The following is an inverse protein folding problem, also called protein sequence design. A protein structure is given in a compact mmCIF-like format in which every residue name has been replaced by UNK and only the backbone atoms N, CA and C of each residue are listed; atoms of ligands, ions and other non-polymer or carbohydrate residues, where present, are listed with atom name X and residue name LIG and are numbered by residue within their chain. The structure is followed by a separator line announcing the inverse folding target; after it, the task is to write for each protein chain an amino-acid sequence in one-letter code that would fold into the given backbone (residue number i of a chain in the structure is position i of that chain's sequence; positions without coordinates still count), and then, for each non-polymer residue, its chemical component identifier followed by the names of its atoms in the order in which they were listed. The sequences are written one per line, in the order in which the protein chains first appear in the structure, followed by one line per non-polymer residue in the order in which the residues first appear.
data_IF_934495829607
#
_entry.id   IF_934495829607
#
_cell.length_a   1.000
_cell.length_b   1.000
_cell.length_c   1.000
_cell.angle_alpha   90.00
_cell.angle_beta   90.00
_cell.angle_gamma   90.00
#
_symmetry.space_group_name_H-M   'P 1'
#
loop_
_entity.id
_entity.type
_entity.pdbx_description
1 polymer ?
#
# COMPACT_ATOMS: atom_id res chain seq x y z
N UNK A 1 -11.09 -8.39 19.71
CA UNK A 1 -10.89 -6.92 18.68
C UNK A 1 -10.82 -5.73 19.22
N UNK A 2 -11.07 -5.46 20.69
CA UNK A 2 -10.71 -4.17 21.19
C UNK A 2 -8.98 -4.16 21.82
N UNK A 3 -8.69 -4.77 21.29
CA UNK A 3 -7.06 -4.83 21.15
C UNK A 3 -6.41 -4.13 19.87
N UNK A 4 -6.98 -4.92 18.97
CA UNK A 4 -6.03 -4.42 17.18
C UNK A 4 -6.84 -2.97 16.55
N UNK A 5 -8.30 -2.57 17.30
CA UNK A 5 -9.03 -1.63 16.60
C UNK A 5 -9.80 -0.84 18.14
N UNK A 6 -9.48 0.43 18.12
CA UNK A 6 -10.03 1.45 18.90
C UNK A 6 -11.42 1.35 18.56
N UNK A 7 -12.15 2.30 19.38
CA UNK A 7 -13.59 2.68 19.49
C UNK A 7 -14.35 3.24 17.30
N UNK A 8 -12.97 3.96 17.18
CA UNK A 8 -13.22 4.18 15.67
C UNK A 8 -12.95 3.16 14.61
N UNK A 9 -12.64 2.17 15.08
CA UNK A 9 -12.15 1.36 13.91
C UNK A 9 -10.84 1.36 13.43
N UNK A 10 -10.07 2.45 14.21
CA UNK A 10 -8.83 2.43 13.85
C UNK A 10 -7.55 1.35 14.51
N UNK A 11 -6.49 1.18 13.33
CA UNK A 11 -5.56 0.22 14.37
C UNK A 11 -5.25 0.85 15.11
N UNK A 12 -4.44 0.39 16.57
CA UNK A 12 -3.71 0.28 17.67
C UNK A 12 -2.27 0.05 16.50
N UNK A 13 -0.95 1.24 16.86
CA UNK A 13 0.28 0.47 16.27
C UNK A 13 1.18 0.40 17.26
N UNK A 14 1.66 1.29 18.46
CA UNK A 14 2.48 1.11 19.34
C UNK A 14 2.06 1.41 20.33
N UNK A 15 2.53 0.35 21.24
CA UNK A 15 2.06 0.54 23.01
C UNK A 15 3.23 0.25 23.50
N UNK A 16 3.31 1.68 24.04
CA UNK A 16 4.62 2.01 25.49
C UNK A 16 4.49 0.81 26.72
N UNK A 17 5.28 -0.55 26.44
CA UNK A 17 5.37 -1.24 27.91
C UNK A 17 5.89 -0.81 29.14
N UNK A 18 6.54 0.01 29.03
CA UNK A 18 6.76 0.58 30.35
C UNK A 18 5.74 1.80 31.28
N UNK A 19 5.04 2.24 30.33
CA UNK A 19 4.18 3.09 30.63
C UNK A 19 2.59 2.86 30.62
N UNK A 20 2.60 1.65 29.97
CA UNK A 20 1.14 0.67 30.21
C UNK A 20 0.04 1.36 29.19
N UNK A 21 0.14 1.84 28.03
CA UNK A 21 -0.29 2.58 27.27
C UNK A 21 -0.37 2.61 25.95
N UNK A 22 -1.05 2.92 24.68
CA UNK A 22 -1.07 3.08 23.52
C UNK A 22 -0.69 4.19 23.37
N UNK A 23 0.42 4.48 22.11
CA UNK A 23 0.60 5.72 21.47
C UNK A 23 -0.51 6.19 20.58
N UNK A 24 -1.06 7.35 20.31
CA UNK A 24 -2.05 8.11 19.79
C UNK A 24 -1.57 7.73 18.38
N UNK A 25 -0.40 7.40 18.07
CA UNK A 25 0.09 7.12 16.55
C UNK A 25 -0.67 6.24 15.47
N UNK A 26 -1.62 6.14 14.62
CA UNK A 26 -2.00 5.28 13.16
C UNK A 26 -1.57 5.53 11.85
N UNK A 27 -1.51 4.58 11.62
CA UNK A 27 -0.99 4.29 10.08
C UNK A 27 -2.36 3.42 9.36
N UNK A 28 -2.76 4.04 8.49
CA UNK A 28 -3.99 3.13 7.72
C UNK A 28 -3.98 2.30 7.30
N UNK A 29 -2.55 1.97 6.42
CA UNK A 29 -2.29 0.95 6.58
C UNK A 29 -2.44 -1.01 7.23
N UNK A 30 -1.86 -0.40 8.39
CA UNK A 30 -2.63 -1.12 9.64
C UNK A 30 -3.78 -1.87 10.01
N UNK A 31 -4.38 -0.72 9.51
CA UNK A 31 -6.23 -0.77 9.61
C UNK A 31 -6.52 -1.71 8.41
N UNK A 32 -5.88 -1.47 7.24
CA UNK A 32 -6.44 -2.66 6.28
C UNK A 32 -5.94 -4.16 6.28
N UNK A 33 -4.52 -3.90 7.13
CA UNK A 33 -3.60 -5.25 7.12
C UNK A 33 -4.77 -5.95 8.34
N UNK A 34 -5.37 -5.27 9.58
CA UNK A 34 -6.42 -5.72 10.82
C UNK A 34 -7.39 -6.45 10.69
N UNK A 35 -7.71 -5.46 9.32
CA UNK A 35 -9.40 -6.39 8.41
C UNK A 35 -8.95 -7.78 7.80
N UNK A 36 -7.86 -7.44 7.32
CA UNK A 36 -7.41 -8.79 6.66
C UNK A 36 -7.32 -9.47 7.34
N UNK A 37 -6.70 -9.58 8.62
CA UNK A 37 -6.35 -10.64 9.68
C UNK A 37 -7.94 -11.21 10.43
N UNK A 38 -8.42 -9.82 10.64
CA UNK A 38 -9.85 -10.20 11.35
C UNK A 38 -10.67 -11.12 9.99
N UNK A 39 -11.00 -11.20 9.02
CA UNK A 39 -11.31 -11.39 8.00
C UNK A 39 -11.11 -13.32 7.93
N UNK A 40 -9.60 -13.62 7.85
CA UNK A 40 -9.62 -15.20 7.54
C UNK A 40 -9.70 -15.97 9.36
N UNK A 41 -9.67 -14.73 10.29
CA UNK A 41 -10.13 -15.44 11.44
C UNK A 41 -11.34 -15.68 11.16
N UNK A 42 -12.17 -14.79 10.31
CA UNK A 42 -13.46 -15.16 10.30
C UNK A 42 -14.09 -16.20 8.82
N UNK A 43 -13.40 -16.65 8.36
CA UNK A 43 -12.88 -17.82 7.26
C UNK A 43 -13.26 -19.00 7.90
N UNK A 44 -12.00 -18.79 9.32
CA UNK A 44 -11.92 -19.90 9.56
C UNK A 44 -12.78 -20.39 10.84
N UNK A 45 -12.86 -19.44 11.45
CA UNK A 45 -14.67 -19.73 12.79
C UNK A 45 -15.67 -19.39 12.58
N UNK A 46 -15.86 -19.20 11.53
CA UNK A 46 -17.18 -18.72 11.04
C UNK A 46 -18.03 -17.41 12.57
N UNK A 47 -16.99 -16.89 13.04
CA UNK A 47 -17.64 -16.05 14.53
C UNK A 47 -17.85 -14.76 13.77
N UNK A 48 -19.02 -14.45 13.71
CA UNK A 48 -19.51 -12.96 12.99
C UNK A 48 -18.23 -11.38 13.99
N UNK A 49 -18.22 -11.87 14.68
CA UNK A 49 -17.77 -11.17 15.50
C UNK A 49 -16.35 -10.43 15.08
N UNK A 50 -15.45 -11.38 14.36
CA UNK A 50 -14.37 -11.08 13.44
C UNK A 50 -14.94 -10.04 12.64
N UNK A 51 -16.31 -10.68 11.78
CA UNK A 51 -16.81 -9.87 10.77
C UNK A 51 -16.98 -8.34 10.56
N UNK A 52 -17.55 -8.03 12.10
CA UNK A 52 -18.19 -7.16 12.61
C UNK A 52 -17.08 -6.18 12.81
N UNK A 53 -16.08 -6.68 13.44
CA UNK A 53 -14.54 -6.37 13.48
C UNK A 53 -14.35 -5.15 12.45
N UNK A 54 -13.63 -6.47 11.24
CA UNK A 54 -13.48 -6.25 10.22
C UNK A 54 -14.35 -4.90 9.29
N UNK A 55 -15.73 -5.02 9.49
CA UNK A 55 -16.40 -3.68 8.96
C UNK A 55 -16.11 -2.68 9.82
N UNK A 56 -15.81 -2.29 10.58
CA UNK A 56 -15.69 -1.15 11.37
C UNK A 56 -14.30 -0.93 11.21
N UNK A 57 -13.38 -1.39 10.73
CA UNK A 57 -11.81 -1.08 10.07
C UNK A 57 -12.20 -0.84 8.59
N UNK A 58 -12.55 -1.32 8.26
CA UNK A 58 -13.20 -1.06 6.77
C UNK A 58 -13.98 0.44 6.79
N UNK A 59 -14.97 0.63 7.53
CA UNK A 59 -15.55 1.61 7.52
C UNK A 59 -14.55 2.87 7.75
N UNK A 60 -14.14 2.98 8.76
CA UNK A 60 -12.71 4.09 9.09
C UNK A 60 -11.71 3.93 7.71
N UNK A 61 -11.44 2.84 7.28
CA UNK A 61 -10.47 3.58 6.46
C UNK A 61 -11.34 3.83 4.94
N UNK A 62 -12.28 3.54 4.65
CA UNK A 62 -13.14 4.17 3.88
C UNK A 62 -13.59 5.63 3.63
N UNK A 63 -13.88 6.10 5.42
CA UNK A 63 -14.14 7.29 5.73
C UNK A 63 -12.84 8.24 5.64
N UNK A 64 -11.87 7.82 5.07
CA UNK A 64 -10.81 8.64 4.50
C UNK A 64 -10.51 9.21 3.34
N UNK A 65 -11.38 8.26 2.57
CA UNK A 65 -11.67 9.05 1.17
C UNK A 65 -11.97 10.72 1.19
N UNK A 66 -11.55 11.46 0.46
CA UNK A 66 -10.93 12.69 -0.06
C UNK A 66 -12.37 13.03 -1.03
N UNK A 67 -13.23 13.81 -0.48
CA UNK A 67 -14.78 14.11 -1.51
C UNK A 67 -14.88 15.32 -1.89
N UNK A 68 -14.03 15.71 -1.86
CA UNK A 68 -14.35 17.50 -1.76
C UNK A 68 -13.59 17.81 -3.23
N UNK A 69 -14.25 18.61 -4.24
CA UNK A 69 -14.02 18.75 -5.19
C UNK A 69 -12.61 19.54 -5.63
N UNK A 70 -11.73 18.73 -4.92
CA UNK A 70 -10.44 19.21 -5.16
C UNK A 70 -9.49 17.92 -6.27
N UNK A 71 -8.49 18.45 -6.63
CA UNK A 71 -7.61 17.49 -7.55
C UNK A 71 -7.29 16.59 -6.69
N UNK A 72 -7.77 16.73 -5.53
CA UNK A 72 -7.21 14.89 -4.65
C UNK A 72 -8.60 14.04 -4.43
N UNK A 73 -9.51 14.36 -5.06
CA UNK A 73 -10.78 13.85 -5.00
C UNK A 73 -10.96 12.46 -5.37
N UNK A 74 -10.95 11.26 -4.54
CA UNK A 74 -11.03 9.98 -4.94
C UNK A 74 -10.31 9.32 -4.52
N UNK A 75 -8.54 10.23 -4.05
CA UNK A 75 -7.62 9.64 -3.11
C UNK A 75 -7.96 9.71 -1.52
N UNK A 76 -7.56 8.73 -0.92
CA UNK A 76 -7.14 8.36 0.59
C UNK A 76 -6.10 9.53 1.62
N UNK A 77 -6.37 9.12 2.49
CA UNK A 77 -6.05 10.29 3.50
C UNK A 77 -5.07 9.40 4.32
N UNK A 78 -4.44 8.58 3.79
CA UNK A 78 -3.48 7.55 4.36
C UNK A 78 -2.59 8.13 4.74
N UNK A 79 -1.97 9.10 5.78
CA UNK A 79 -0.50 9.59 6.04
C UNK A 79 0.18 8.82 6.83
N UNK A 80 1.39 9.24 6.73
CA UNK A 80 2.50 8.52 7.37
C UNK A 80 3.26 9.66 8.29
N UNK A 81 2.24 9.92 9.24
CA UNK A 81 2.86 11.43 9.71
C UNK A 81 4.03 11.11 10.73
N UNK A 82 3.90 10.21 11.40
CA UNK A 82 5.42 10.46 12.28
C UNK A 82 6.73 10.22 11.63
N UNK A 83 6.84 9.86 10.41
CA UNK A 83 7.41 9.19 9.39
C UNK A 83 8.17 10.71 8.63
N UNK A 84 7.07 10.78 8.04
CA UNK A 84 7.47 11.74 6.82
C UNK A 84 6.61 13.42 7.41
N UNK A 85 6.35 13.51 8.17
CA UNK A 85 5.46 14.94 9.07
C UNK A 85 3.61 14.39 8.23
N UNK A 86 2.79 15.55 9.04
CA UNK A 86 1.40 15.21 8.80
C UNK A 86 0.98 15.20 7.45
N UNK A 87 1.65 15.61 6.37
CA UNK A 87 0.93 16.20 5.18
C UNK A 87 1.39 14.80 4.04
N UNK A 88 2.58 13.98 4.24
CA UNK A 88 2.85 13.33 3.65
C UNK A 88 2.04 11.89 3.65
N UNK A 89 1.84 11.46 2.40
CA UNK A 89 1.21 9.88 1.77
C UNK A 89 2.36 9.08 1.36
N UNK A 90 2.52 8.13 1.38
CA UNK A 90 3.37 7.30 0.89
C UNK A 90 2.66 6.41 0.15
N UNK A 91 3.11 5.78 -1.38
CA UNK A 91 2.38 4.91 -2.03
C UNK A 91 1.73 3.65 -0.80
N UNK A 92 2.80 2.95 -0.46
CA UNK A 92 2.75 1.67 0.35
C UNK A 92 1.96 1.80 1.70
N UNK A 93 1.57 3.42 2.26
CA UNK A 93 0.75 3.07 3.07
C UNK A 93 -1.31 3.37 2.77
N UNK A 94 -1.35 3.54 1.60
CA UNK A 94 -2.52 3.00 0.34
C UNK A 94 -2.32 1.33 0.45
N UNK A 95 -1.41 1.33 -0.19
CA UNK A 95 -1.38 0.03 -1.62
C UNK A 95 -1.46 -1.50 -0.23
N UNK A 96 -0.59 -1.18 0.87
CA UNK A 96 -0.63 -2.45 2.02
C UNK A 96 -1.98 -2.79 2.74
N UNK A 97 -3.04 -1.57 2.71
CA UNK A 97 -4.33 -1.30 3.64
C UNK A 97 -4.95 -2.14 2.30
N UNK A 98 -5.21 -1.87 1.17
CA UNK A 98 -6.13 -2.37 0.33
C UNK A 98 -6.44 -3.80 0.08
N UNK A 99 -5.47 -4.66 0.19
CA UNK A 99 -6.07 -5.71 0.13
C UNK A 99 -7.12 -6.66 0.98
N UNK A 100 -7.06 -6.25 2.12
CA UNK A 100 -8.09 -6.46 2.76
C UNK A 100 -9.51 -5.73 3.28
N UNK A 101 -9.22 -4.51 2.38
CA UNK A 101 -10.35 -3.69 2.12
C UNK A 101 -11.07 -4.57 0.97
N UNK A 102 -10.56 -4.78 -0.01
CA UNK A 102 -11.03 -5.30 -1.44
C UNK A 102 -11.78 -7.19 -0.96
N UNK A 103 -10.73 -7.42 0.24
CA UNK A 103 -11.38 -9.14 0.78
C UNK A 103 -12.68 -8.68 1.84
N UNK A 104 -12.73 -7.81 2.61
CA UNK A 104 -13.84 -7.07 2.96
C UNK A 104 -15.41 -6.75 1.90
N UNK A 105 -14.81 -6.36 1.02
CA UNK A 105 -16.02 -5.98 -0.03
C UNK A 105 -17.05 -7.06 -0.82
N UNK A 106 -15.65 -8.53 -0.87
CA UNK A 106 -15.69 -9.89 -1.72
C UNK A 106 -17.02 -10.68 -0.56
N UNK A 107 -16.31 -10.64 0.92
CA UNK A 107 -16.71 -11.57 2.09
C UNK A 107 -18.09 -10.76 2.36
N UNK A 108 -18.09 -9.43 2.59
CA UNK A 108 -19.55 -8.54 3.12
C UNK A 108 -20.43 -8.64 2.20
N UNK A 109 -20.46 -8.49 0.63
CA UNK A 109 -20.61 -8.44 -0.53
C UNK A 109 -21.41 -7.20 -0.49
N UNK A 110 -20.24 -6.07 -0.04
CA UNK A 110 -21.01 -4.38 -0.30
C UNK A 110 -19.66 -4.38 -0.95
N UNK A 111 -19.77 -3.50 -2.33
CA UNK A 111 -18.82 -3.08 -3.11
C UNK A 111 -18.55 -1.02 -2.78
N UNK A 112 -18.92 -0.72 -1.71
CA UNK A 112 -18.55 0.19 -1.33
C UNK A 112 -17.16 0.55 -0.80
N UNK A 113 -16.33 -0.52 -0.20
CA UNK A 113 -15.37 -0.45 0.33
C UNK A 113 -14.10 -0.29 -1.08
N UNK A 114 -14.47 -1.76 -2.06
CA UNK A 114 -13.55 -2.08 -3.14
C UNK A 114 -13.41 -0.32 -3.76
N UNK A 115 -15.02 -0.18 -3.94
CA UNK A 115 -15.36 1.36 -4.77
C UNK A 115 -14.24 2.16 -4.59
N UNK A 116 -13.94 2.75 -2.95
CA UNK A 116 -13.02 3.58 -2.56
C UNK A 116 -11.71 3.30 -2.78
N UNK A 117 -11.14 2.09 -2.07
CA UNK A 117 -10.09 1.75 -2.82
C UNK A 117 -9.38 2.19 -4.25
N UNK A 118 -10.79 1.12 -5.38
CA UNK A 118 -10.27 1.60 -6.95
C UNK A 118 -9.81 3.28 -6.93
N UNK A 119 -11.04 3.60 -6.55
CA UNK A 119 -10.73 5.61 -7.08
C UNK A 119 -9.51 5.77 -6.07
N UNK A 120 -8.80 5.31 -4.97
CA UNK A 120 -7.81 5.66 -4.50
C UNK A 120 -6.34 5.46 -5.51
N UNK A 121 -7.03 4.02 -6.22
CA UNK A 121 -5.96 3.34 -7.22
C UNK A 121 -5.73 4.18 -8.44
N UNK A 122 -7.02 4.53 -8.92
CA UNK A 122 -7.24 5.44 -10.14
C UNK A 122 -6.73 6.50 -9.98
N UNK A 123 -6.82 7.73 -8.83
CA UNK A 123 -6.11 8.79 -8.76
C UNK A 123 -4.51 8.22 -8.46
N UNK A 124 -4.03 6.95 -7.83
CA UNK A 124 -2.79 7.24 -8.10
C UNK A 124 -2.00 6.68 -9.50
N UNK A 125 -2.81 5.81 -10.14
CA UNK A 125 -2.66 5.41 -11.37
C UNK A 125 -2.21 7.01 -12.04
N UNK A 126 -2.81 7.60 -11.94
CA UNK A 126 -2.87 8.71 -12.93
C UNK A 126 -1.86 10.25 -12.34
N UNK A 127 -1.78 10.00 -11.07
CA UNK A 127 -0.58 11.10 -10.39
C UNK A 127 1.06 10.41 -10.06
N UNK A 128 0.86 9.29 -9.85
CA UNK A 128 2.21 8.86 -9.06
C UNK A 128 2.62 7.70 -9.99
N UNK A 129 1.55 6.96 -11.05
CA UNK A 129 2.09 6.08 -12.13
C UNK A 129 3.04 6.72 -13.27
N UNK A 130 4.41 6.33 -13.39
CA UNK A 130 5.27 6.67 -14.48
C UNK A 130 5.14 5.37 -15.49
N UNK A 131 4.57 5.46 -16.57
CA UNK A 131 4.17 4.14 -17.48
C UNK A 131 5.72 4.16 -18.21
N UNK A 132 6.49 5.02 -18.63
CA UNK A 132 7.27 5.29 -19.51
C UNK A 132 8.70 4.50 -18.66
N UNK A 133 9.10 4.73 -17.35
CA UNK A 133 10.06 4.65 -16.46
C UNK A 133 9.29 2.59 -16.07
N UNK A 134 8.06 2.30 -15.54
CA UNK A 134 7.25 1.30 -14.64
C UNK A 134 7.84 1.37 -13.73
N UNK A 135 7.72 2.64 -13.24
CA UNK A 135 7.80 2.82 -12.03
C UNK A 135 6.51 3.52 -10.74
N UNK A 136 6.21 3.70 -9.74
CA UNK A 136 5.91 4.55 -9.39
C UNK A 136 6.38 5.32 -8.14
N UNK A 137 6.18 7.07 -8.31
CA UNK A 137 6.53 7.70 -7.25
C UNK A 137 6.38 7.54 -5.97
N UNK A 138 6.79 7.51 -4.97
CA UNK A 138 6.14 7.45 -3.69
C UNK A 138 5.78 8.02 -2.69
N UNK A 139 5.93 9.24 -2.56
CA UNK A 139 5.73 10.26 -1.74
C UNK A 139 4.17 11.24 -2.54
N UNK A 140 3.95 11.84 -1.53
CA UNK A 140 2.62 12.89 -1.96
C UNK A 140 2.73 13.41 -0.84
N UNK A 141 2.21 14.74 -0.99
CA UNK A 141 2.04 15.74 -0.14
C UNK A 141 0.32 16.32 -0.48
N UNK A 142 -0.29 15.77 0.44
CA UNK A 142 -1.89 15.52 0.51
C UNK A 142 -2.76 17.28 0.55
N UNK A 143 -1.73 18.12 0.99
CA UNK A 143 -2.37 19.20 0.79
C UNK A 143 -1.98 20.29 -0.03
N UNK A 144 -0.97 19.79 -0.86
CA UNK A 144 -0.79 20.15 -2.08
C UNK A 144 -1.10 19.31 -3.15
N UNK A 145 -1.24 18.50 -2.83
CA UNK A 145 -1.28 17.60 -3.85
C UNK A 145 -0.11 16.94 -4.86
N UNK A 146 0.87 17.74 -4.64
CA UNK A 146 2.15 17.72 -5.25
C UNK A 146 2.63 16.01 -5.10
N UNK A 147 3.34 15.39 -6.11
CA UNK A 147 3.83 14.11 -6.10
C UNK A 147 5.65 14.38 -6.27
N UNK A 148 6.16 13.55 -4.96
CA UNK A 148 7.35 14.10 -4.74
C UNK A 148 8.21 13.51 -5.84
N UNK A 149 9.04 14.03 -6.86
CA UNK A 149 10.25 13.35 -8.22
C UNK A 149 11.49 12.84 -7.68
N UNK A 150 11.94 13.69 -6.45
CA UNK A 150 13.29 13.58 -5.94
C UNK A 150 13.10 13.05 -4.65
N UNK A 151 13.81 13.03 -3.68
CA UNK A 151 14.18 12.78 -2.52
C UNK A 151 13.12 13.49 -1.43
N UNK A 152 12.13 13.50 -0.85
CA UNK A 152 11.68 14.16 0.27
C UNK A 152 12.57 14.48 1.67
N UNK A 153 12.66 15.61 1.95
CA UNK A 153 13.46 15.82 2.89
C UNK A 153 14.23 15.05 4.06
N UNK A 154 12.85 14.29 4.45
CA UNK A 154 13.58 12.92 5.66
C UNK A 154 14.20 11.76 4.71
N UNK A 155 13.94 11.25 3.58
CA UNK A 155 15.24 10.50 2.52
C UNK A 155 16.52 10.88 2.39
N UNK A 156 16.59 12.39 2.21
CA UNK A 156 17.25 13.06 1.59
C UNK A 156 18.59 13.27 2.26
N UNK A 157 18.30 13.32 3.56
CA UNK A 157 19.06 13.00 5.03
C UNK A 157 19.78 11.50 5.35
N UNK A 158 18.92 10.85 4.89
CA UNK A 158 19.31 9.15 4.89
C UNK A 158 19.75 8.84 3.50
N UNK A 159 19.84 9.06 2.68
CA UNK A 159 19.79 8.62 1.84
C UNK A 159 21.29 8.41 1.38
N UNK A 160 21.80 7.02 0.80
CA UNK A 160 23.48 6.82 0.26
C UNK A 160 23.37 7.85 -1.40
N UNK A 161 24.91 7.67 -1.62
CA UNK A 161 24.99 8.43 -3.02
C UNK A 161 24.24 7.78 -3.60
N UNK A 162 24.48 6.66 -3.81
CA UNK A 162 24.14 5.15 -4.97
C UNK A 162 22.70 4.94 -4.59
N UNK A 163 21.73 5.66 -4.00
CA UNK A 163 20.15 5.51 -3.75
C UNK A 163 19.74 6.18 -4.73
N UNK A 164 19.90 6.82 -5.59
CA UNK A 164 19.30 7.51 -6.54
C UNK A 164 17.73 7.57 -6.39
N UNK A 165 16.82 7.12 -7.55
CA UNK A 165 15.49 7.06 -6.96
C UNK A 165 14.90 6.32 -6.64
N UNK A 166 15.66 5.45 -5.93
CA UNK A 166 14.94 3.85 -5.22
C UNK A 166 13.89 4.27 -3.95
N UNK A 167 14.29 5.93 -3.10
CA UNK A 167 13.54 6.57 -2.12
C UNK A 167 12.31 6.64 -2.89
N UNK A 168 12.38 7.50 -3.82
CA UNK A 168 11.51 8.23 -4.26
C UNK A 168 10.41 8.25 -4.98
N UNK A 169 10.71 6.68 -5.83
CA UNK A 169 10.27 6.05 -6.86
C UNK A 169 10.68 5.06 -6.57
N UNK A 170 9.88 3.39 -7.15
CA UNK A 170 10.34 1.98 -7.05
C UNK A 170 9.06 1.52 -8.10
N UNK A 171 8.82 0.09 -8.78
CA UNK A 171 8.21 -0.83 -9.58
C UNK A 171 7.04 -1.07 -8.10
N UNK A 172 6.64 -0.55 -7.35
CA UNK A 172 6.05 -0.67 -5.94
C UNK A 172 4.65 -1.60 -6.54
N UNK A 173 4.88 -2.93 -6.45
CA UNK A 173 3.90 -3.82 -6.11
C UNK A 173 3.03 -4.61 -4.68
N UNK A 174 3.43 -3.90 -3.74
CA UNK A 174 3.13 -4.09 -2.56
C UNK A 174 1.29 -3.95 -2.15
N UNK A 175 1.46 -5.42 -1.82
CA UNK A 175 -0.34 -4.90 -1.77
C UNK A 175 -1.16 -5.44 -2.77
N UNK A 176 -0.19 -5.06 -4.19
CA UNK A 176 -0.75 -5.76 -5.48
C UNK A 176 -2.39 -4.54 -5.92
N UNK A 177 -1.72 -3.42 -5.92
CA UNK A 177 -2.96 -2.70 -5.49
C UNK A 177 -3.80 -2.39 -7.14
N UNK A 178 -3.06 -2.15 -7.91
CA UNK A 178 -3.49 -2.55 -9.52
C UNK A 178 -3.65 -3.77 -9.85
N UNK A 179 -3.18 -4.74 -9.54
CA UNK A 179 -4.20 -6.51 -9.76
C UNK A 179 -5.73 -5.93 -9.29
N UNK A 180 -5.91 -5.87 -7.66
CA UNK A 180 -6.72 -5.39 -7.09
C UNK A 180 -7.91 -4.85 -7.72
N UNK A 181 -7.51 -3.49 -8.35
CA UNK A 181 -8.45 -3.09 -8.81
C UNK A 181 -8.89 -2.91 -10.19
N UNK A 182 -8.42 -4.08 -11.17
CA UNK A 182 -8.54 -4.44 -12.33
C UNK A 182 -9.40 -5.61 -11.92
N UNK A 183 -9.11 -6.70 -11.29
CA UNK A 183 -10.74 -7.63 -10.83
C UNK A 183 -11.76 -7.06 -9.92
N UNK A 184 -11.77 -5.71 -9.42
CA UNK A 184 -12.96 -5.41 -9.00
C UNK A 184 -13.95 -4.83 -10.22
N UNK A 185 -12.74 -3.43 -10.95
CA UNK A 185 -13.32 -2.81 -11.67
C UNK A 185 -13.50 -3.64 -13.62
N UNK A 186 -12.74 -4.64 -13.92
CA UNK A 186 -12.68 -4.99 -14.88
C UNK A 186 -11.94 -3.82 -15.82
N UNK A 187 -10.83 -2.75 -15.65
CA UNK A 187 -10.55 -1.58 -15.83
C UNK A 187 -9.05 -2.11 -16.57
N UNK A 188 -8.83 -2.60 -18.04
CA UNK A 188 -7.30 -3.02 -18.44
C UNK A 188 -6.48 -1.84 -18.42
N UNK A 189 -6.71 -0.69 -17.79
CA UNK A 189 -5.26 0.03 -18.02
C UNK A 189 -4.73 -0.29 -16.44
N UNK A 190 -5.52 -0.70 -15.38
CA UNK A 190 -5.14 -1.44 -14.17
C UNK A 190 -4.20 -2.71 -14.12
N UNK A 191 -4.27 -3.36 -15.09
CA UNK A 191 -3.69 -4.29 -15.21
C UNK A 191 -2.65 -4.52 -16.47
N UNK A 192 -2.72 -3.71 -17.13
CA UNK A 192 -1.39 -2.90 -18.25
C UNK A 192 -0.68 -2.51 -17.06
N UNK A 193 -0.75 -1.40 -15.86
CA UNK A 193 -0.07 -0.70 -15.32
C UNK A 193 0.62 -1.94 -14.21
N UNK A 194 0.05 -2.28 -13.59
CA UNK A 194 0.68 -3.77 -12.67
C UNK A 194 1.33 -4.50 -13.42
N UNK A 195 1.56 -5.21 -14.78
CA UNK A 195 2.37 -6.08 -15.39
C UNK A 195 3.57 -5.11 -15.75
N UNK A 196 3.24 -4.15 -16.08
CA UNK A 196 4.38 -3.08 -16.58
C UNK A 196 5.90 -2.85 -15.20
N UNK A 197 4.71 -2.65 -14.38
CA UNK A 197 5.53 -2.44 -12.71
C UNK A 197 6.16 -3.90 -12.72
N UNK A 198 5.87 -5.28 -12.82
CA UNK A 198 5.98 -6.69 -12.85
C UNK A 198 7.34 -6.19 -13.96
N UNK A 199 7.20 -6.30 -15.37
CA UNK A 199 8.17 -6.07 -15.79
C UNK A 199 9.20 -5.13 -15.64
N UNK A 200 9.55 -4.06 -14.56
CA UNK A 200 10.55 -4.07 -14.06
C UNK A 200 11.01 -4.13 -13.32
N UNK A 201 10.20 -4.85 -12.23
CA UNK A 201 10.88 -5.70 -11.14
C UNK A 201 11.85 -6.92 -11.82
N UNK A 202 11.17 -7.53 -12.78
CA UNK A 202 12.55 -8.57 -13.68
C UNK A 202 13.74 -7.70 -14.22
N UNK A 203 13.41 -6.70 -14.55
CA UNK A 203 14.68 -6.02 -14.99
C UNK A 203 16.16 -5.82 -13.99
N UNK A 204 15.51 -5.21 -12.76
CA UNK A 204 16.02 -5.01 -11.59
C UNK A 204 16.79 -6.35 -10.74
N UNK A 205 15.84 -7.32 -11.25
CA UNK A 205 16.24 -8.45 -10.63
C UNK A 205 18.07 -8.98 -10.85
N UNK A 206 18.54 -8.49 -9.68
CA UNK A 206 19.98 -9.60 -9.54
C UNK A 206 20.15 -10.92 -10.40
N UNK A 207 21.55 -11.23 -10.72
CA UNK A 207 21.65 -12.51 -11.37
C UNK A 207 21.45 -13.62 -10.15
N UNK A 208 21.72 -13.35 -8.60
CA UNK A 208 21.64 -13.93 -7.96
C UNK A 208 19.89 -14.12 -7.35
N UNK A 209 19.07 -13.82 -8.37
CA UNK A 209 17.55 -13.79 -8.40
C UNK A 209 17.10 -12.55 -7.36
N UNK A 210 17.79 -11.90 -6.51
CA UNK A 210 17.57 -10.79 -5.41
C UNK A 210 17.78 -9.65 -6.20
N UNK A 211 16.79 -8.48 -5.22
CA UNK A 211 16.69 -6.82 -5.58
C UNK A 211 17.41 -6.38 -4.08
N UNK A 212 18.55 -5.78 -5.05
CA UNK A 212 19.53 -5.29 -3.90
C UNK A 212 19.43 -4.05 -3.72
N UNK A 213 19.28 -3.16 -4.94
CA UNK A 213 18.65 -1.79 -5.22
C UNK A 213 17.15 -0.62 -4.68
N UNK A 214 16.62 -1.52 -4.10
CA UNK A 214 15.32 -0.91 -3.17
C UNK A 214 15.36 -0.65 -1.92
N UNK A 215 14.96 0.53 -1.69
CA UNK A 215 14.54 0.83 -0.24
C UNK A 215 13.64 0.05 0.35
N UNK A 216 14.33 -0.81 1.68
CA UNK A 216 15.66 0.29 2.55
C UNK A 216 16.55 -0.99 2.00
N UNK A 217 16.31 -1.33 1.06
CA UNK A 217 18.11 -1.77 0.57
C UNK A 217 19.03 -0.99 0.28
N UNK A 218 20.19 -1.26 1.11
CA UNK A 218 21.30 -0.37 0.17
C UNK A 218 22.97 -0.50 -0.30
N UNK A 219 22.71 -0.50 -1.33
CA UNK A 219 23.93 -1.11 -1.97
C UNK A 219 25.09 -0.70 -1.46
N UNK A 220 25.18 0.74 -1.03
CA UNK A 220 26.24 0.93 -0.02
C UNK A 220 26.87 0.08 1.18
N UNK A 221 25.56 -0.43 1.98
CA UNK A 221 25.66 -1.24 3.11
C UNK A 221 25.61 -2.59 2.73
N UNK A 222 25.48 -3.08 1.45
CA UNK A 222 25.54 -4.25 1.13
C UNK A 222 24.56 -5.45 1.37
N UNK A 223 23.02 -4.75 2.27
CA UNK A 223 22.10 -5.00 2.56
C UNK A 223 21.16 -5.38 1.86
N UNK A 224 20.29 -6.39 2.61
CA UNK A 224 19.12 -6.20 1.88
C UNK A 224 17.94 -6.34 2.56
N UNK A 225 16.58 -6.33 2.96
CA UNK A 225 15.62 -7.09 3.22
C UNK A 225 14.77 -7.74 3.11
N UNK A 226 14.47 -8.68 3.49
CA UNK A 226 13.92 -10.15 3.24
C UNK A 226 12.66 -10.25 2.87
N UNK A 227 12.13 -9.18 3.33
CA UNK A 227 10.77 -8.90 3.23
C UNK A 227 10.25 -8.37 1.86
N UNK A 228 10.75 -7.63 1.21
CA UNK A 228 10.85 -7.17 0.03
C UNK A 228 11.01 -7.83 -0.86
N UNK A 229 11.94 -8.34 -1.29
CA UNK A 229 11.95 -9.59 -2.19
C UNK A 229 10.57 -10.77 -2.63
N UNK A 230 10.05 -11.35 -1.10
CA UNK A 230 8.63 -12.21 -0.85
C UNK A 230 7.92 -11.47 -1.34
N UNK A 231 7.68 -9.74 -1.49
CA UNK A 231 6.51 -8.97 -1.74
C UNK A 231 6.99 -9.27 -3.21
N UNK A 232 8.18 -8.81 -3.68
CA UNK A 232 7.98 -8.93 -5.22
C UNK A 232 8.09 -10.22 -6.04
N UNK A 233 8.47 -11.16 -5.37
CA UNK A 233 7.93 -12.67 -5.86
C UNK A 233 6.51 -13.35 -6.01
N UNK A 234 5.85 -12.53 -4.52
CA UNK A 234 4.58 -12.54 -4.58
C UNK A 234 3.64 -12.13 -5.95
N UNK A 235 3.62 -10.41 -6.13
CA UNK A 235 3.65 -9.89 -7.46
C UNK A 235 4.02 -10.57 -8.73
N UNK A 236 4.54 -10.99 -8.78
CA UNK A 236 5.04 -12.15 -10.20
C UNK A 236 4.77 -13.63 -10.75
N UNK A 237 4.21 -13.73 -9.59
CA UNK A 237 3.32 -14.69 -9.75
C UNK A 237 1.86 -14.64 -9.70
N UNK A 238 0.76 -13.55 -9.07
CA UNK A 238 0.54 -12.96 -9.69
C UNK A 238 0.09 -11.89 -11.43
N UNK A 239 1.43 -11.99 -11.60
CA UNK A 239 1.50 -11.35 -12.50
C UNK A 239 1.69 -12.74 -13.70
N UNK A 240 2.16 -13.99 -13.26
CA UNK A 240 2.24 -15.17 -14.16
C UNK A 240 0.70 -15.63 -14.11
N UNK A 241 0.26 -15.52 -13.51
CA UNK A 241 -1.62 -15.89 -13.37
C UNK A 241 -2.28 -15.07 -14.25
N UNK A 242 -2.04 -14.16 -14.53
CA UNK A 242 -2.50 -13.21 -15.22
C UNK A 242 -2.21 -13.07 -16.85
N UNK A 243 -0.88 -13.51 -17.24
CA UNK A 243 -0.70 -13.45 -18.52
C UNK A 243 -0.20 -15.36 -18.83
N UNK A 244 0.50 -15.85 -17.97
CA UNK A 244 0.53 -17.19 -18.81
C UNK A 244 2.52 -17.68 -19.04
N UNK A 245 2.79 -15.99 -18.65
CA UNK A 245 4.16 -15.50 -19.05
C UNK A 245 5.21 -16.53 -18.11
N UNK A 246 5.92 -17.04 -18.33
CA UNK A 246 7.05 -17.82 -17.63
C UNK A 246 8.35 -17.45 -17.38
N UNK A 247 8.23 -15.86 -18.21
CA UNK A 247 9.81 -15.60 -17.96
C UNK A 247 9.91 -14.65 -16.14
#
# INVERSE_FOLDING_TARGET
SNVLLDEEGKSRCDYNLTEGKWYPYEVPWHTGQAVCALLEAYKVTGNEAYLDAAKKGGDYWIGLEIKDDTKMKGMVKAVHGDVLGPDFVVFATVSDGTPGIYELSRVSKDPKYAQVATNAARWMMANMYDRDKGICYDNLNIKTGEVLKEYSPFWKEKAMEDQELYDVSRPNTEGSLFKDAYEFSGDTAFRSAFINLCNSLLKLQGPEGVWMRFMPNSMAEHSFHPRFPLWYAESLIEAYKLTQDKK
#
